data_IF_166751551950
#
_entry.id   IF_166751551950
#
_cell.length_a   1.000
_cell.length_b   1.000
_cell.length_c   1.000
_cell.angle_alpha   90.00
_cell.angle_beta   90.00
_cell.angle_gamma   90.00
#
_symmetry.space_group_name_H-M   'P 1'
#
loop_
_entity.id
_entity.type
_entity.pdbx_description
1 polymer ?
#
# COMPACT_ATOMS: atom_id res chain seq x y z
N UNK A 1 0.53 77.84 -7.57
CA UNK A 1 1.35 76.82 -7.97
C UNK A 1 2.43 76.43 -7.47
N UNK A 2 2.99 77.04 -6.37
CA UNK A 2 4.31 76.60 -5.29
C UNK A 2 3.91 75.09 -4.60
N UNK A 3 2.58 74.92 -3.73
CA UNK A 3 2.14 73.68 -3.26
C UNK A 3 1.96 72.07 -4.33
N UNK A 4 1.58 72.16 -5.58
CA UNK A 4 1.36 71.08 -6.41
C UNK A 4 2.99 70.36 -6.59
N UNK A 5 3.79 71.02 -6.78
CA UNK A 5 5.41 70.34 -7.15
C UNK A 5 5.66 69.73 -6.02
N UNK A 6 5.18 70.21 -4.60
CA UNK A 6 5.46 69.37 -3.39
C UNK A 6 5.00 68.01 -3.21
N UNK A 7 3.78 68.09 -3.77
CA UNK A 7 2.97 67.20 -3.89
C UNK A 7 3.24 65.64 -4.44
N UNK A 8 3.68 66.22 -6.11
CA UNK A 8 4.09 65.43 -6.78
C UNK A 8 5.17 64.59 -6.43
N UNK A 9 6.25 65.07 -5.87
CA UNK A 9 7.75 64.46 -5.56
C UNK A 9 7.17 63.36 -4.17
N UNK A 10 6.09 63.62 -3.32
CA UNK A 10 5.65 62.62 -2.47
C UNK A 10 5.61 61.58 -3.35
N UNK A 11 4.64 61.86 -4.01
CA UNK A 11 4.13 60.51 -4.33
C UNK A 11 4.87 59.28 -5.75
N UNK A 12 5.74 60.54 -5.89
CA UNK A 12 6.83 59.89 -6.79
C UNK A 12 8.08 58.98 -6.14
N UNK A 13 8.07 59.38 -4.88
CA UNK A 13 9.18 58.84 -3.84
C UNK A 13 8.23 57.75 -3.70
N UNK A 14 7.18 57.62 -3.05
CA UNK A 14 6.22 56.14 -2.35
C UNK A 14 6.09 55.50 -3.77
N UNK A 15 5.43 55.69 -5.06
CA UNK A 15 5.76 54.61 -6.28
C UNK A 15 7.40 54.15 -6.57
N UNK A 16 8.40 54.81 -6.35
CA UNK A 16 10.04 54.33 -6.06
C UNK A 16 9.79 53.15 -5.46
N UNK A 17 9.77 53.73 -3.60
CA UNK A 17 9.45 52.53 -2.77
C UNK A 17 8.47 51.35 -2.49
N UNK A 18 7.34 51.74 -3.37
CA UNK A 18 6.55 50.74 -3.49
C UNK A 18 6.86 49.47 -4.35
N UNK A 19 7.68 49.71 -5.86
CA UNK A 19 8.15 49.23 -6.58
C UNK A 19 9.71 48.33 -5.93
N UNK A 20 10.15 48.89 -4.69
CA UNK A 20 11.24 48.51 -4.45
C UNK A 20 10.55 46.97 -3.56
N UNK A 21 9.42 46.82 -3.09
CA UNK A 21 8.71 45.66 -2.12
C UNK A 21 8.29 44.80 -3.24
N UNK A 22 8.26 44.62 -4.27
CA UNK A 22 7.54 43.84 -5.71
C UNK A 22 8.56 43.44 -6.59
N UNK A 23 10.25 43.50 -6.15
CA UNK A 23 11.04 42.86 -6.29
C UNK A 23 12.15 42.27 -5.89
N UNK A 24 11.60 41.64 -4.86
CA UNK A 24 12.20 40.39 -4.72
C UNK A 24 11.87 39.13 -4.88
N UNK A 25 12.89 38.17 -5.73
CA UNK A 25 12.71 36.92 -6.43
C UNK A 25 12.73 36.22 -4.96
N UNK A 26 11.42 35.17 -4.97
CA UNK A 26 11.40 34.91 -3.85
C UNK A 26 11.71 33.89 -3.48
N UNK A 27 12.88 33.62 -3.03
CA UNK A 27 13.58 32.40 -2.10
C UNK A 27 12.68 32.35 -1.17
N UNK A 28 12.19 31.23 -0.75
CA UNK A 28 10.96 31.12 0.88
C UNK A 28 11.90 30.63 1.74
N UNK A 29 12.81 31.55 2.06
CA UNK A 29 13.44 31.59 3.10
C UNK A 29 12.36 31.20 4.68
N UNK A 30 12.77 29.98 4.85
CA UNK A 30 12.00 29.36 6.18
C UNK A 30 12.19 30.48 7.38
N UNK A 31 11.05 30.56 8.30
CA UNK A 31 10.87 31.37 9.68
C UNK A 31 12.13 31.44 10.07
N UNK A 32 13.25 29.91 9.68
CA UNK A 32 14.71 30.28 10.27
C UNK A 32 15.72 30.51 10.29
N UNK A 33 16.00 31.14 8.48
CA UNK A 33 17.04 31.35 7.81
C UNK A 33 17.35 29.97 6.75
N UNK A 34 17.05 28.88 6.79
CA UNK A 34 16.88 27.64 5.92
C UNK A 34 16.32 27.73 4.45
N UNK A 35 16.90 27.55 3.56
CA UNK A 35 16.28 27.85 2.25
C UNK A 35 15.74 26.49 1.91
N UNK A 36 14.47 26.54 1.74
CA UNK A 36 13.40 25.43 1.85
C UNK A 36 13.41 24.91 0.11
N UNK A 37 13.47 23.45 -0.02
CA UNK A 37 13.46 22.95 -1.42
C UNK A 37 12.61 22.25 -1.73
N UNK A 38 10.93 22.58 -2.07
CA UNK A 38 9.59 22.00 -2.03
C UNK A 38 9.69 20.91 -3.23
N UNK A 39 8.92 19.96 -3.28
CA UNK A 39 8.95 18.94 -4.50
C UNK A 39 8.42 19.34 -5.67
N UNK A 40 9.77 19.22 -6.85
CA UNK A 40 9.47 19.91 -7.91
C UNK A 40 8.35 19.41 -8.77
N UNK A 41 8.03 18.49 -8.68
CA UNK A 41 6.42 17.85 -9.38
C UNK A 41 5.70 18.05 -8.81
N UNK A 42 4.35 18.60 -9.51
CA UNK A 42 3.09 18.58 -8.70
C UNK A 42 2.65 17.41 -8.53
N UNK A 43 2.83 16.27 -9.51
CA UNK A 43 2.49 15.07 -9.22
C UNK A 43 3.54 14.41 -9.10
N UNK A 44 3.85 13.63 -7.59
CA UNK A 44 4.71 12.96 -7.18
C UNK A 44 3.93 11.30 -7.53
N UNK A 45 4.64 10.30 -8.15
CA UNK A 45 4.30 9.27 -8.41
C UNK A 45 5.00 8.14 -7.54
N UNK A 46 6.20 8.23 -7.21
CA UNK A 46 6.94 7.55 -6.61
C UNK A 46 6.59 7.61 -4.63
N UNK A 47 6.54 6.08 -4.57
CA UNK A 47 6.04 6.00 -3.18
C UNK A 47 7.06 4.93 -2.53
N UNK A 48 7.59 5.41 -1.54
CA UNK A 48 8.12 4.41 -0.50
C UNK A 48 7.21 3.66 0.65
N UNK A 49 6.97 2.36 1.08
CA UNK A 49 6.60 1.88 2.20
C UNK A 49 7.97 1.44 3.33
N UNK A 50 7.24 1.60 4.24
CA UNK A 50 8.53 1.16 5.43
C UNK A 50 8.37 -0.51 5.41
N UNK A 51 9.70 -0.74 5.19
CA UNK A 51 10.37 -2.62 5.35
C UNK A 51 10.06 -2.97 4.19
N UNK A 52 9.62 -2.12 3.14
CA UNK A 52 9.75 -2.51 1.93
C UNK A 52 11.19 -2.95 1.06
N UNK A 53 11.19 -4.09 0.80
CA UNK A 53 12.78 -4.14 0.53
C UNK A 53 12.86 -4.48 -1.08
N UNK A 54 12.13 -4.52 -1.90
CA UNK A 54 12.15 -3.77 -3.45
C UNK A 54 12.89 -2.94 -3.34
N UNK A 55 13.76 -3.20 -4.60
CA UNK A 55 14.88 -2.94 -4.84
C UNK A 55 14.50 -0.67 -4.90
N UNK A 56 13.47 -0.39 -5.49
CA UNK A 56 12.65 1.23 -4.94
C UNK A 56 13.80 1.69 -6.08
N UNK A 57 14.50 1.97 -7.21
CA UNK A 57 15.69 2.13 -8.03
C UNK A 57 14.51 3.52 -8.78
N UNK A 58 13.65 3.39 -8.94
CA UNK A 58 12.59 4.52 -9.30
C UNK A 58 12.52 5.51 -8.45
N UNK A 59 12.12 5.49 -7.15
CA UNK A 59 12.37 6.26 -5.93
C UNK A 59 13.28 6.62 -6.12
N UNK A 60 14.60 6.29 -5.90
CA UNK A 60 15.80 6.36 -5.33
C UNK A 60 16.19 7.42 -6.51
N UNK A 61 16.30 7.30 -7.93
CA UNK A 61 16.45 8.21 -8.85
C UNK A 61 15.48 9.09 -8.73
N UNK A 62 14.62 9.51 -7.57
CA UNK A 62 13.42 10.74 -7.66
C UNK A 62 13.78 10.86 -5.95
N UNK A 63 14.58 10.71 -5.32
CA UNK A 63 14.68 10.93 -3.88
C UNK A 63 14.32 12.17 -3.87
N UNK A 64 16.01 13.14 -4.63
CA UNK A 64 16.25 14.40 -4.44
C UNK A 64 15.03 15.53 -4.85
N UNK A 65 14.09 14.90 -5.66
CA UNK A 65 13.13 15.91 -6.18
C UNK A 65 11.45 15.68 -5.72
N UNK A 66 11.54 14.48 -4.95
CA UNK A 66 10.14 14.32 -4.27
C UNK A 66 9.94 12.79 -4.33
N UNK A 67 9.83 12.33 -3.59
CA UNK A 67 9.24 11.09 -2.84
C UNK A 67 8.05 11.16 -2.22
N UNK A 68 7.11 10.45 -1.83
CA UNK A 68 6.59 9.83 -0.73
C UNK A 68 6.56 9.34 0.11
N UNK A 69 6.61 9.16 1.36
CA UNK A 69 7.11 8.22 2.70
C UNK A 69 5.49 8.23 3.49
N UNK A 70 5.09 6.54 3.38
CA UNK A 70 4.08 6.64 3.99
C UNK A 70 4.68 6.23 5.39
N UNK A 71 4.03 7.17 6.38
CA UNK A 71 3.92 7.07 7.93
C UNK A 71 3.03 6.61 8.58
N UNK A 72 3.30 5.89 9.51
CA UNK A 72 1.94 5.58 10.75
C UNK A 72 2.55 6.15 12.11
N UNK A 73 1.18 6.79 13.03
CA UNK A 73 1.60 7.44 14.62
C UNK A 73 2.46 6.76 15.27
N UNK A 74 3.19 7.43 16.15
CA UNK A 74 4.54 7.02 16.92
C UNK A 74 5.70 6.06 16.61
N UNK A 75 5.18 5.35 15.04
CA UNK A 75 6.56 4.86 14.53
C UNK A 75 8.04 5.10 14.28
N UNK A 76 9.42 4.88 14.85
CA UNK A 76 10.53 5.92 13.93
C UNK A 76 10.82 4.69 13.19
N UNK A 77 11.53 5.99 12.06
CA UNK A 77 11.63 5.58 10.73
C UNK A 77 13.19 5.95 10.64
N UNK A 78 13.32 5.09 9.22
CA UNK A 78 14.96 5.32 8.88
C UNK A 78 14.82 5.14 7.63
N UNK A 79 15.45 6.82 6.98
CA UNK A 79 15.52 6.48 5.76
C UNK A 79 17.29 6.43 5.13
N UNK A 80 17.72 6.10 4.41
CA UNK A 80 19.46 5.39 3.88
C UNK A 80 19.37 5.17 2.32
N UNK A 81 20.83 5.47 2.01
CA UNK A 81 20.80 5.27 1.02
C UNK A 81 22.68 5.33 0.88
N UNK A 82 23.29 4.52 -0.03
CA UNK A 82 24.42 4.75 -0.26
C UNK A 82 25.60 6.10 -0.48
N UNK A 83 26.33 5.77 0.21
CA UNK A 83 27.30 7.59 -0.05
C UNK A 83 27.79 8.04 -1.51
N UNK A 84 27.81 8.89 -2.05
CA UNK A 84 28.26 9.04 -3.05
C UNK A 84 29.27 10.49 -2.63
N UNK A 85 31.12 9.83 -2.88
CA UNK A 85 31.70 10.23 -2.42
C UNK A 85 32.44 11.60 -3.40
N UNK A 86 32.03 11.83 -4.39
CA UNK A 86 31.60 13.26 -5.10
C UNK A 86 30.62 14.02 -5.04
N UNK A 87 30.08 13.92 -4.08
CA UNK A 87 28.84 15.02 -3.23
C UNK A 87 29.20 15.29 -2.09
N UNK A 88 28.83 16.49 -1.53
CA UNK A 88 28.57 16.78 -0.32
C UNK A 88 27.98 16.16 0.24
N UNK A 89 27.56 16.06 1.94
CA UNK A 89 26.44 15.01 2.32
C UNK A 89 25.00 15.59 2.41
N UNK A 90 23.92 15.65 1.75
CA UNK A 90 23.03 16.27 1.51
C UNK A 90 21.89 15.75 2.71
N UNK A 91 21.32 17.06 3.10
CA UNK A 91 19.75 17.73 3.98
C UNK A 91 19.15 17.01 3.69
N UNK A 92 17.92 16.13 4.32
CA UNK A 92 16.93 15.37 3.91
C UNK A 92 16.16 16.64 4.25
N UNK A 93 14.79 17.12 3.61
CA UNK A 93 13.78 17.87 4.50
C UNK A 93 12.44 17.35 4.28
N UNK A 94 11.56 17.12 4.90
CA UNK A 94 10.58 16.37 5.42
C UNK A 94 9.21 17.89 5.30
N UNK A 95 8.10 17.14 4.38
CA UNK A 95 6.42 18.16 3.84
C UNK A 95 6.06 17.01 4.41
N UNK A 96 4.95 18.15 5.01
CA UNK A 96 3.62 17.37 5.03
C UNK A 96 2.54 18.24 4.52
N UNK A 97 1.72 17.09 3.65
CA UNK A 97 0.89 17.93 2.62
C UNK A 97 -0.54 18.19 3.25
N UNK A 98 -1.40 19.20 2.59
CA UNK A 98 -2.51 19.68 2.63
C UNK A 98 -3.43 19.60 1.43
N UNK A 99 -4.33 19.19 1.50
CA UNK A 99 -5.76 19.64 0.23
C UNK A 99 -5.07 20.96 0.61
N UNK A 100 -5.38 21.71 -1.33
CA UNK A 100 -5.60 22.98 -1.63
C UNK A 100 -7.26 22.70 -2.31
N UNK A 101 -7.87 23.57 -1.17
CA UNK A 101 -9.18 23.43 -1.71
C UNK A 101 -9.75 23.93 -3.14
N UNK A 102 -10.68 23.58 -3.87
CA UNK A 102 -11.12 24.30 -5.11
C UNK A 102 -9.87 23.56 -6.40
N UNK A 103 -8.75 22.71 -6.15
CA UNK A 103 -7.82 22.62 -7.38
C UNK A 103 -7.67 20.67 -7.47
N UNK A 104 -8.09 20.61 -8.89
CA UNK A 104 -7.85 19.50 -9.16
C UNK A 104 -6.43 18.62 -8.77
N UNK A 105 -6.23 17.95 -7.87
CA UNK A 105 -5.30 17.02 -7.46
C UNK A 105 -3.96 17.62 -7.24
N UNK A 106 -3.65 19.09 -6.79
CA UNK A 106 -2.75 19.78 -6.45
C UNK A 106 -2.76 19.91 -4.85
N UNK A 107 -1.39 18.95 -4.60
CA UNK A 107 -1.28 18.98 -3.16
C UNK A 107 -0.29 20.27 -2.53
N UNK A 108 -0.53 21.19 -1.62
CA UNK A 108 -0.04 22.35 -0.64
C UNK A 108 0.96 20.95 0.12
N UNK A 109 2.52 21.56 0.72
CA UNK A 109 3.72 21.20 1.02
C UNK A 109 3.41 22.41 2.40
N UNK A 110 4.27 21.34 3.69
CA UNK A 110 4.42 22.57 4.35
C UNK A 110 6.07 21.42 4.66
N UNK A 111 7.22 22.14 5.06
CA UNK A 111 8.39 21.80 6.15
C UNK A 111 8.14 21.77 7.04
N UNK A 112 8.19 20.56 7.57
CA UNK A 112 8.35 20.21 8.55
C UNK A 112 9.40 19.94 9.43
N UNK A 113 11.06 19.21 8.78
CA UNK A 113 12.04 19.44 9.49
C UNK A 113 12.89 19.43 8.38
N UNK A 114 14.08 19.64 8.73
CA UNK A 114 15.64 19.26 7.84
C UNK A 114 16.43 18.77 8.42
N UNK A 115 16.53 17.25 8.01
CA UNK A 115 17.33 16.07 8.91
C UNK A 115 19.04 16.45 8.19
N UNK A 116 20.04 16.27 9.37
CA UNK A 116 21.15 15.75 8.80
C UNK A 116 21.35 14.51 8.53
N UNK A 117 22.43 13.62 8.22
CA UNK A 117 22.93 12.63 7.74
C UNK A 117 23.13 11.82 8.92
N UNK A 118 23.57 11.04 9.61
CA UNK A 118 24.50 10.03 10.56
C UNK A 118 24.95 9.12 9.14
N UNK A 119 26.35 9.42 9.45
CA UNK A 119 27.10 7.83 8.45
C UNK A 119 27.48 6.74 8.93
N UNK A 120 26.96 6.11 8.88
CA UNK A 120 26.79 4.31 9.00
C UNK A 120 27.12 3.42 7.94
N UNK A 121 28.52 3.07 8.14
CA UNK A 121 29.38 2.55 7.41
C UNK A 121 29.48 3.13 6.25
N UNK A 122 29.35 3.20 5.08
CA UNK A 122 29.09 3.40 3.79
C UNK A 122 27.76 4.26 2.93
N UNK A 123 26.80 4.26 4.10
CA UNK A 123 25.50 5.31 4.06
C UNK A 123 25.67 6.39 4.64
N UNK A 124 24.53 7.36 3.97
CA UNK A 124 23.73 8.41 4.71
C UNK A 124 21.96 7.71 5.43
N UNK A 125 22.24 8.13 6.83
CA UNK A 125 20.92 7.44 7.29
C UNK A 125 20.36 8.66 8.14
N UNK A 126 19.07 8.72 7.70
CA UNK A 126 18.38 10.15 8.24
C UNK A 126 17.52 8.85 9.05
N UNK A 127 17.27 9.57 10.21
CA UNK A 127 16.46 8.94 11.74
C UNK A 127 15.09 10.07 12.08
N UNK A 128 13.93 10.06 12.18
CA UNK A 128 12.56 10.42 12.68
C UNK A 128 11.75 9.71 13.15
N UNK A 129 10.99 10.41 13.71
CA UNK A 129 9.76 9.61 14.69
C UNK A 129 8.29 10.20 13.61
N UNK A 130 7.10 9.93 13.50
CA UNK A 130 6.00 10.23 13.05
C UNK A 130 5.16 10.73 14.01
N UNK A 131 5.26 12.34 13.71
CA UNK A 131 4.08 12.79 15.25
C UNK A 131 3.13 13.25 14.87
N UNK A 132 2.72 12.33 13.47
CA UNK A 132 0.59 12.51 13.48
C UNK A 132 0.14 11.44 14.03
N UNK A 133 -1.28 11.79 14.02
CA UNK A 133 -2.38 11.04 15.11
C UNK A 133 -2.95 10.29 13.93
N UNK A 134 -2.65 9.75 13.02
CA UNK A 134 -2.92 8.64 12.07
C UNK A 134 -2.08 8.62 10.88
N UNK A 135 -1.97 7.47 10.05
CA UNK A 135 -1.38 7.27 8.60
C UNK A 135 -1.39 8.56 7.66
N UNK A 136 -0.05 9.02 7.79
CA UNK A 136 -0.10 10.29 6.72
C UNK A 136 0.93 9.73 5.70
N UNK A 137 0.91 11.03 4.81
CA UNK A 137 1.51 11.00 3.67
C UNK A 137 2.84 11.94 3.89
N UNK A 138 3.76 11.69 3.72
CA UNK A 138 5.33 12.89 4.07
C UNK A 138 5.90 12.89 2.33
N UNK A 139 6.39 13.98 2.36
CA UNK A 139 7.20 14.31 0.78
C UNK A 139 8.49 14.29 1.58
N UNK A 140 9.44 13.92 0.92
CA UNK A 140 11.16 14.45 0.76
C UNK A 140 11.39 14.98 -0.54
N UNK A 141 12.95 15.76 0.11
CA UNK A 141 13.52 16.23 -1.16
C UNK A 141 15.32 16.23 -0.49
N UNK A 142 15.68 16.08 -1.15
CA UNK A 142 17.45 16.22 -0.41
C UNK A 142 18.00 17.85 -1.03
N UNK A 143 18.55 18.51 -0.46
CA UNK A 143 19.65 19.85 -0.42
C UNK A 143 20.92 19.46 0.18
N UNK A 144 21.94 20.62 -0.83
CA UNK A 144 23.44 21.16 -0.70
C UNK A 144 23.00 22.19 -0.65
N UNK A 145 23.71 23.16 0.14
CA UNK A 145 23.88 24.66 0.01
C UNK A 145 22.59 25.39 -0.41
N UNK A 146 21.89 24.60 -0.30
CA UNK A 146 20.71 25.66 -0.94
C UNK A 146 19.93 25.21 -2.53
N UNK A 147 20.57 24.37 -2.67
CA UNK A 147 20.55 23.82 -4.10
C UNK A 147 19.51 22.18 -3.88
N UNK A 148 19.20 21.49 -4.89
CA UNK A 148 18.58 20.27 -4.89
C UNK A 148 20.14 19.39 -4.98
N UNK A 149 20.46 18.33 -4.09
CA UNK A 149 21.78 16.97 -4.86
C UNK A 149 21.51 16.40 -5.88
N UNK A 150 22.37 16.56 -6.41
CA UNK A 150 22.65 15.90 -7.76
C UNK A 150 23.50 14.62 -7.88
N UNK A 151 23.93 14.17 -6.15
CA UNK A 151 24.94 12.95 -6.40
C UNK A 151 23.77 11.86 -6.42
N UNK A 152 24.27 10.58 -7.04
CA UNK A 152 24.24 9.02 -7.19
C UNK A 152 23.19 8.92 -6.10
N UNK A 153 21.80 8.47 -6.16
CA UNK A 153 21.17 7.55 -5.18
C UNK A 153 21.17 6.07 -5.09
N UNK A 154 21.50 5.11 -4.51
CA UNK A 154 21.42 3.66 -4.91
C UNK A 154 20.86 3.72 -3.77
N UNK A 155 20.58 1.73 -3.72
CA UNK A 155 20.20 0.98 -2.81
C UNK A 155 19.48 1.61 -1.23
N UNK A 156 18.06 2.13 -2.00
CA UNK A 156 17.69 3.19 -0.85
C UNK A 156 16.91 2.35 0.12
N UNK A 157 16.59 2.57 1.05
CA UNK A 157 15.94 1.55 1.94
C UNK A 157 15.24 2.08 3.04
N UNK A 158 13.86 2.32 3.40
CA UNK A 158 12.99 3.01 4.04
C UNK A 158 12.56 2.02 5.58
N UNK A 159 12.86 1.67 6.64
CA UNK A 159 12.67 1.43 7.38
C UNK A 159 11.54 1.63 8.46
N UNK A 160 10.61 1.24 9.46
CA UNK A 160 10.09 1.54 9.66
C UNK A 160 9.98 0.68 11.23
N UNK A 161 10.25 1.22 12.37
CA UNK A 161 10.13 0.50 13.92
C UNK A 161 9.08 1.11 14.59
N UNK A 162 8.12 0.22 15.23
CA UNK A 162 7.39 0.84 16.24
C UNK A 162 7.13 0.07 17.34
N UNK A 163 5.79 0.05 18.70
CA UNK A 163 5.58 -0.32 19.66
C UNK A 163 4.78 -1.28 19.73
N UNK A 164 3.20 -0.96 18.61
CA UNK A 164 2.04 -1.66 18.97
C UNK A 164 2.57 -3.06 19.04
N UNK A 165 1.34 -3.92 19.29
CA UNK A 165 1.31 -5.01 19.38
C UNK A 165 1.47 -6.15 18.21
N UNK A 166 2.05 -7.43 18.20
CA UNK A 166 2.52 -8.36 17.08
C UNK A 166 0.95 -9.18 17.10
N UNK A 167 -0.27 -9.23 17.85
CA UNK A 167 -1.46 -9.43 18.19
C UNK A 167 -2.47 -8.94 17.49
N UNK A 168 -3.38 -9.20 16.66
CA UNK A 168 -4.86 -9.06 15.95
C UNK A 168 -5.91 -9.76 15.94
N UNK A 169 -6.92 -9.28 16.14
CA UNK A 169 -8.41 -10.25 15.49
C UNK A 169 -8.47 -9.84 13.97
N UNK A 170 -9.14 -10.89 13.63
CA UNK A 170 -9.60 -10.84 12.33
C UNK A 170 -11.40 -10.27 12.61
N UNK A 171 -12.38 -9.52 11.74
CA UNK A 171 -13.71 -9.34 11.75
C UNK A 171 -14.10 -9.33 10.51
N UNK A 172 -14.47 -11.03 9.76
CA UNK A 172 -15.08 -11.13 8.62
C UNK A 172 -16.02 -10.60 8.42
N UNK A 173 -16.49 -9.64 7.61
CA UNK A 173 -17.69 -9.30 7.25
C UNK A 173 -18.81 -9.63 6.36
N UNK A 174 -19.24 -10.53 6.13
CA UNK A 174 -19.77 -11.07 5.14
C UNK A 174 -21.21 -10.08 4.36
N UNK A 175 -21.05 -9.84 3.10
CA UNK A 175 -22.23 -8.92 2.21
C UNK A 175 -22.60 -9.99 0.96
N UNK A 176 -24.35 -9.53 1.37
CA UNK A 176 -25.02 -9.71 0.32
C UNK A 176 -25.23 -11.31 0.70
N UNK A 177 -26.08 -11.89 -0.14
CA UNK A 177 -26.46 -13.31 -0.04
C UNK A 177 -24.94 -14.47 -0.07
N UNK A 178 -24.98 -15.76 0.73
CA UNK A 178 -23.71 -16.49 0.75
C UNK A 178 -23.93 -17.67 0.92
N UNK A 179 -23.82 -18.53 -0.17
CA UNK A 179 -24.29 -19.64 -0.52
C UNK A 179 -22.99 -20.38 0.36
N UNK A 180 -23.30 -21.88 0.26
CA UNK A 180 -21.92 -22.71 0.84
C UNK A 180 -21.17 -22.76 -0.04
N UNK A 181 -19.43 -22.67 0.49
CA UNK A 181 -18.66 -22.88 -0.54
C UNK A 181 -18.89 -24.14 -1.24
N UNK A 182 -17.94 -24.78 -2.61
CA UNK A 182 -18.09 -25.76 -3.02
C UNK A 182 -17.61 -26.75 -2.24
N UNK A 183 -17.27 -27.10 -1.59
CA UNK A 183 -16.81 -28.15 -0.93
C UNK A 183 -17.88 -28.09 0.55
N UNK A 184 -19.27 -27.28 0.27
CA UNK A 184 -20.34 -27.49 1.46
C UNK A 184 -20.22 -26.65 2.65
N UNK A 185 -19.34 -26.05 2.77
CA UNK A 185 -18.73 -25.50 4.19
C UNK A 185 -20.28 -24.28 4.14
N UNK A 186 -20.50 -23.67 5.22
CA UNK A 186 -21.48 -22.46 5.52
C UNK A 186 -20.48 -21.36 5.85
N UNK A 187 -20.53 -20.25 6.38
CA UNK A 187 -20.03 -19.18 7.35
C UNK A 187 -19.38 -19.39 8.16
N UNK A 188 -20.23 -20.50 9.32
CA UNK A 188 -19.39 -20.78 10.64
C UNK A 188 -18.36 -21.57 10.36
N UNK A 189 -18.52 -22.50 9.50
CA UNK A 189 -17.69 -23.51 9.34
C UNK A 189 -16.22 -23.01 8.30
N UNK A 190 -16.80 -21.88 6.90
CA UNK A 190 -15.15 -21.19 7.08
C UNK A 190 -14.98 -20.41 7.46
N UNK A 191 -15.50 -20.24 9.27
CA UNK A 191 -14.39 -18.65 9.53
C UNK A 191 -13.91 -19.72 10.65
N UNK A 192 -14.56 -20.75 10.66
CA UNK A 192 -13.33 -21.62 11.74
C UNK A 192 -12.20 -22.13 11.33
N UNK A 193 -12.66 -22.35 10.30
CA UNK A 193 -11.46 -22.90 9.02
C UNK A 193 -10.32 -22.01 8.83
N UNK A 194 -10.65 -20.44 8.73
CA UNK A 194 -10.04 -19.32 7.97
C UNK A 194 -9.41 -19.32 9.54
N UNK A 195 -9.71 -18.82 10.70
CA UNK A 195 -8.99 -18.88 11.96
C UNK A 195 -7.64 -20.10 12.18
N UNK A 196 -8.41 -20.91 11.44
CA UNK A 196 -7.02 -22.25 11.64
C UNK A 196 -6.37 -21.97 10.97
N UNK A 197 -6.24 -21.56 9.46
CA UNK A 197 -5.20 -21.20 8.57
C UNK A 197 -4.95 -20.30 8.94
N UNK A 198 -5.08 -19.42 9.02
CA UNK A 198 -4.42 -18.38 9.62
C UNK A 198 -3.26 -18.06 10.70
N UNK A 199 -4.03 -19.41 11.57
CA UNK A 199 -2.86 -18.95 12.71
C UNK A 199 -1.72 -20.15 12.18
N UNK A 200 -2.27 -21.14 11.13
CA UNK A 200 -0.96 -21.83 10.98
C UNK A 200 0.13 -21.20 9.80
N UNK A 201 -0.46 -20.25 9.11
CA UNK A 201 0.24 -19.51 8.11
C UNK A 201 1.15 -18.40 8.21
N UNK A 202 0.19 -17.30 9.66
CA UNK A 202 1.07 -16.47 9.87
C UNK A 202 1.37 -16.87 11.34
N UNK A 203 2.60 -17.58 11.63
CA UNK A 203 3.10 -18.52 12.57
C UNK A 203 3.89 -17.60 13.34
N UNK A 204 4.46 -15.84 13.03
CA UNK A 204 5.31 -15.67 13.64
C UNK A 204 4.39 -14.35 14.52
N UNK A 205 3.19 -14.25 14.22
CA UNK A 205 2.38 -13.08 14.93
C UNK A 205 1.46 -13.65 15.80
N UNK A 206 0.52 -13.08 16.68
CA UNK A 206 -0.59 -13.65 17.58
C UNK A 206 -2.01 -13.17 16.68
N UNK A 207 -2.76 -14.30 16.30
CA UNK A 207 -4.52 -13.89 16.03
C UNK A 207 -5.07 -14.55 16.72
N UNK A 208 -5.97 -13.04 17.53
CA UNK A 208 -6.57 -13.83 19.13
C UNK A 208 -7.85 -14.53 18.55
N UNK A 209 -8.66 -13.89 17.65
CA UNK A 209 -9.95 -14.29 17.49
C UNK A 209 -10.55 -14.06 15.66
N UNK A 210 -11.48 -14.53 15.34
CA UNK A 210 -12.34 -14.36 14.57
C UNK A 210 -13.83 -13.80 14.80
N UNK A 211 -14.27 -12.55 14.45
CA UNK A 211 -15.08 -12.32 14.19
C UNK A 211 -16.43 -12.58 13.16
N UNK A 212 -17.10 -13.27 13.33
CA UNK A 212 -18.59 -12.80 12.07
C UNK A 212 -19.31 -11.74 12.65
N UNK A 213 -19.39 -11.12 11.27
CA UNK A 213 -20.15 -9.84 11.01
C UNK A 213 -21.30 -10.20 9.73
N UNK A 214 -22.45 -9.22 9.32
CA UNK A 214 -23.14 -9.73 8.28
C UNK A 214 -23.37 -7.91 8.07
N UNK A 215 -22.85 -7.38 6.97
CA UNK A 215 -23.27 -5.99 6.43
C UNK A 215 -24.68 -5.79 6.28
N UNK A 216 -26.04 -6.31 6.12
CA UNK A 216 -26.78 -6.26 6.40
C UNK A 216 -27.72 -5.56 8.03
N UNK A 217 -26.70 -6.18 9.20
CA UNK A 217 -26.93 -5.89 10.63
C UNK A 217 -26.16 -4.69 11.03
N UNK A 218 -24.84 -3.69 9.83
CA UNK A 218 -24.74 -2.52 10.28
C UNK A 218 -25.53 -1.34 11.07
N UNK A 219 -25.22 -0.64 11.76
CA UNK A 219 -26.36 -0.07 12.33
C UNK A 219 -26.65 1.40 11.91
N UNK A 220 -25.45 1.22 10.78
CA UNK A 220 -26.02 2.63 10.26
C UNK A 220 -25.96 2.48 8.31
N UNK A 221 -25.67 1.54 7.98
CA UNK A 221 -25.23 0.80 6.78
C UNK A 221 -25.79 -0.68 6.12
N UNK A 222 -26.38 -1.15 7.46
CA UNK A 222 -27.27 -2.64 6.76
C UNK A 222 -28.16 -2.42 6.00
N UNK A 223 -29.45 -1.22 5.49
CA UNK A 223 -30.33 -0.87 4.46
C UNK A 223 -29.74 -0.96 3.13
N UNK A 224 -28.59 -0.80 2.86
CA UNK A 224 -27.19 -0.33 1.36
C UNK A 224 -27.19 -1.78 1.34
N UNK A 225 -26.62 -2.98 2.13
CA UNK A 225 -26.61 -4.39 1.81
C UNK A 225 -26.95 -5.15 2.60
N UNK A 226 -28.24 -5.84 1.33
CA UNK A 226 -29.31 -6.65 1.84
C UNK A 226 -28.86 -8.00 1.57
N UNK A 227 -28.89 -9.00 2.62
CA UNK A 227 -28.76 -10.26 2.76
C UNK A 227 -29.05 -10.66 1.38
N UNK A 228 -30.33 -11.00 0.66
CA UNK A 228 -31.31 -11.21 -0.15
C UNK A 228 -30.52 -11.83 -1.31
N UNK A 229 -29.56 -11.22 -1.65
CA UNK A 229 -29.14 -10.41 -3.37
C UNK A 229 -27.20 -10.57 -3.10
N UNK A 230 -26.98 -11.38 -4.37
CA UNK A 230 -25.35 -11.40 -3.86
C UNK A 230 -24.91 -10.22 -4.36
N UNK A 231 -23.99 -10.06 -3.90
CA UNK A 231 -23.12 -8.83 -3.77
C UNK A 231 -21.60 -8.41 -4.36
N UNK A 232 -21.51 -7.66 -5.41
CA UNK A 232 -20.50 -7.65 -6.51
C UNK A 232 -19.44 -6.28 -5.68
N UNK A 233 -18.30 -6.27 -5.68
CA UNK A 233 -17.38 -5.85 -5.83
C UNK A 233 -16.95 -5.14 -6.94
N UNK A 234 -16.54 -3.62 -7.06
CA UNK A 234 -16.06 -3.46 -7.92
C UNK A 234 -16.76 -2.71 -9.13
N UNK A 235 -18.13 -2.91 -8.97
CA UNK A 235 -19.10 -2.05 -10.58
C UNK A 235 -18.48 -1.03 -10.04
N UNK A 236 -18.08 -0.05 -9.31
CA UNK A 236 -17.96 1.46 -9.21
C UNK A 236 -16.05 1.64 -8.68
N UNK A 237 -16.12 2.59 -8.55
CA UNK A 237 -14.34 3.14 -7.72
C UNK A 237 -14.53 3.39 -6.47
N UNK A 238 -15.76 3.21 -6.13
CA UNK A 238 -16.44 3.77 -4.66
C UNK A 238 -16.64 2.60 -4.22
N UNK A 239 -17.28 1.16 -4.35
CA UNK A 239 -17.78 0.21 -3.93
C UNK A 239 -16.16 -0.80 -4.14
N UNK A 240 -15.16 -0.65 -4.66
CA UNK A 240 -14.18 -1.54 -4.54
C UNK A 240 -13.55 -2.45 -3.10
N UNK A 241 -13.29 -1.53 -1.75
CA UNK A 241 -12.71 -1.72 -1.24
C UNK A 241 -13.89 -1.92 -0.07
N UNK A 242 -14.97 -1.48 0.06
CA UNK A 242 -16.38 -1.67 1.57
C UNK A 242 -15.77 -1.33 2.51
N UNK A 243 -14.73 -0.05 2.48
CA UNK A 243 -14.04 0.26 3.54
C UNK A 243 -14.88 1.06 5.10
N UNK A 244 -16.24 1.63 4.33
CA UNK A 244 -17.19 2.15 5.07
C UNK A 244 -17.94 0.87 6.06
N UNK A 245 -17.52 -0.36 5.66
CA UNK A 245 -18.55 -1.54 6.41
C UNK A 245 -17.68 -1.74 7.95
N UNK A 246 -16.02 -1.25 7.94
CA UNK A 246 -15.66 -1.80 8.72
C UNK A 246 -15.37 -0.74 10.43
N UNK A 247 -16.54 0.28 10.29
CA UNK A 247 -16.98 1.58 11.39
C UNK A 247 -17.48 0.93 12.08
N UNK A 248 -17.31 -0.91 12.79
CA UNK A 248 -18.18 -1.15 13.74
C UNK A 248 -18.11 -0.32 15.16
N UNK A 249 -19.40 -0.35 15.95
CA UNK A 249 -19.72 0.58 16.93
C UNK A 249 -18.47 -0.21 18.36
N UNK A 250 -18.31 -1.58 18.19
CA UNK A 250 -17.52 -2.37 19.23
C UNK A 250 -16.28 -2.16 19.80
N UNK A 251 -15.51 -1.97 20.61
CA UNK A 251 -14.28 -1.64 21.18
C UNK A 251 -13.38 -2.78 20.81
N UNK A 252 -13.84 -3.94 20.97
CA UNK A 252 -13.31 -5.10 20.29
C UNK A 252 -12.81 -5.64 19.00
N UNK A 253 -13.29 -4.94 18.61
CA UNK A 253 -13.20 -4.40 16.55
C UNK A 253 -12.23 -3.37 16.07
N UNK A 254 -11.73 -2.91 17.15
CA UNK A 254 -10.92 -1.30 16.73
C UNK A 254 -9.06 -1.46 16.12
N UNK A 255 -9.07 -2.94 16.99
CA UNK A 255 -7.47 -3.66 16.72
C UNK A 255 -7.83 -5.20 15.77
N UNK A 256 -8.86 -4.77 14.71
CA UNK A 256 -9.34 -6.02 13.76
C UNK A 256 -8.75 -6.09 12.17
N UNK A 257 -8.37 -6.64 11.66
CA UNK A 257 -8.18 -6.74 10.23
C UNK A 257 -9.76 -7.16 9.35
N UNK A 258 -9.99 -6.54 8.53
CA UNK A 258 -11.55 -6.54 8.23
C UNK A 258 -11.39 -7.56 6.82
N UNK A 259 -11.95 -8.45 6.54
CA UNK A 259 -12.08 -8.81 5.95
C UNK A 259 -13.56 -8.89 5.36
N UNK A 260 -13.38 -8.72 4.02
CA UNK A 260 -15.04 -8.67 3.62
C UNK A 260 -15.20 -9.34 2.22
N UNK A 261 -15.92 -10.36 2.91
CA UNK A 261 -16.56 -11.61 1.79
C UNK A 261 -17.39 -10.74 0.86
N UNK A 262 -17.76 -10.73 -0.19
CA UNK A 262 -18.59 -10.89 -1.38
C UNK A 262 -19.10 -12.11 -2.13
N UNK A 263 -19.89 -11.73 -3.13
CA UNK A 263 -20.05 -13.03 -4.00
C UNK A 263 -19.29 -12.72 -4.86
N UNK A 264 -18.32 -12.36 -5.62
CA UNK A 264 -17.56 -11.94 -6.71
C UNK A 264 -17.30 -10.58 -6.64
N UNK A 265 -16.05 -10.38 -7.39
CA UNK A 265 -15.09 -8.94 -7.54
C UNK A 265 -15.87 -9.01 -9.37
N UNK A 266 -15.75 -8.07 -9.93
CA UNK A 266 -16.53 -7.10 -10.93
C UNK A 266 -15.66 -7.44 -12.04
N UNK A 267 -14.34 -7.90 -11.83
CA UNK A 267 -13.10 -7.93 -12.82
C UNK A 267 -12.97 -9.77 -13.05
N UNK A 268 -12.54 -9.89 -14.20
CA UNK A 268 -11.99 -11.16 -14.62
C UNK A 268 -11.13 -11.71 -13.59
N UNK A 269 -10.85 -12.93 -13.56
CA UNK A 269 -9.90 -13.78 -12.45
C UNK A 269 -9.18 -13.10 -11.43
N UNK A 270 -10.19 -12.60 -10.99
CA UNK A 270 -9.69 -11.70 -9.57
C UNK A 270 -10.52 -12.43 -8.29
N UNK A 271 -10.08 -13.07 -7.43
CA UNK A 271 -10.17 -13.99 -5.79
C UNK A 271 -10.66 -12.17 -5.00
N UNK A 272 -9.35 -12.36 -5.02
CA UNK A 272 -9.59 -11.37 -3.90
C UNK A 272 -8.55 -9.61 -4.67
N UNK A 273 -8.51 -8.53 -3.66
CA UNK A 273 -7.87 -7.86 -3.63
C UNK A 273 -7.31 -6.63 -2.33
N UNK A 274 -6.38 -6.36 -1.55
CA UNK A 274 -6.24 -5.67 -0.61
C UNK A 274 -4.96 -4.45 -1.42
N UNK A 275 -5.41 -3.20 -0.48
CA UNK A 275 -4.71 -1.87 -0.53
C UNK A 275 -3.27 -2.52 -0.10
N UNK A 276 -2.29 -2.30 -0.27
CA UNK A 276 -0.72 -2.59 -0.67
C UNK A 276 -0.08 -1.85 0.31
N UNK A 277 0.11 -2.18 1.71
CA UNK A 277 0.68 -1.92 2.71
C UNK A 277 -0.28 -0.87 3.19
N UNK A 278 -0.97 -1.05 3.57
CA UNK A 278 -2.71 -0.41 4.04
C UNK A 278 -2.30 0.28 5.14
N UNK A 279 -2.00 -0.76 6.37
CA UNK A 279 -1.16 -0.80 7.80
C UNK A 279 -2.47 0.03 8.43
N UNK A 280 -3.54 -0.30 8.32
CA UNK A 280 -4.90 0.59 9.04
C UNK A 280 -6.07 -0.38 10.11
N UNK A 281 -5.37 -1.33 11.08
CA UNK A 281 -6.74 -1.82 11.77
C UNK A 281 -7.63 -1.45 12.17
N UNK A 282 -9.21 -1.72 12.47
CA UNK A 282 -10.41 -1.57 12.67
C UNK A 282 -11.26 -0.68 11.63
N UNK A 283 -10.63 0.84 11.74
CA UNK A 283 -11.63 1.61 10.88
C UNK A 283 -10.67 2.36 10.02
N UNK A 284 -11.11 2.80 8.82
CA UNK A 284 -10.55 3.85 7.70
C UNK A 284 -10.53 3.37 6.38
N UNK A 285 -10.20 4.41 5.14
CA UNK A 285 -10.59 4.00 3.95
C UNK A 285 -9.74 2.73 3.52
N UNK A 286 -8.63 2.65 3.91
CA UNK A 286 -7.87 1.64 3.74
C UNK A 286 -7.62 0.26 4.77
N UNK A 287 -8.60 -0.21 5.65
CA UNK A 287 -8.64 -1.14 6.52
C UNK A 287 -9.22 -2.61 6.21
N UNK A 288 -9.22 -2.89 5.01
CA UNK A 288 -9.86 -4.03 4.41
C UNK A 288 -9.28 -4.44 3.31
N UNK A 289 -9.07 -6.24 3.16
CA UNK A 289 -9.01 -7.20 2.15
C UNK A 289 -10.35 -7.72 1.64
N UNK A 290 -10.55 -7.27 0.54
CA UNK A 290 -11.92 -8.16 0.21
C UNK A 290 -11.52 -9.51 -0.81
N UNK A 291 -12.31 -9.84 -0.64
CA UNK A 291 -12.41 -11.85 -0.99
C UNK A 291 -13.95 -11.72 -1.86
N UNK A 292 -14.03 -13.02 -2.73
CA UNK A 292 -14.86 -13.15 -3.62
C UNK A 292 -14.86 -14.62 -2.98
N UNK A 293 -16.20 -14.95 -2.63
CA UNK A 293 -16.80 -16.84 -2.81
C UNK A 293 -16.90 -17.54 -4.35
N UNK A 294 -17.14 -16.47 -5.21
CA UNK A 294 -16.93 -16.65 -6.66
C UNK A 294 -15.81 -15.98 -7.58
N UNK A 295 -15.33 -16.54 -8.09
CA UNK A 295 -14.39 -16.24 -9.54
C UNK A 295 -15.02 -15.56 -10.67
N UNK A 296 -14.88 -14.53 -11.70
CA UNK A 296 -15.43 -14.12 -12.28
C UNK A 296 -14.32 -14.60 -13.74
N UNK A 297 -14.99 -15.89 -14.54
CA UNK A 297 -14.22 -16.74 -15.74
C UNK A 297 -14.34 -15.55 -17.02
N UNK A 298 -15.31 -15.41 -17.32
CA UNK A 298 -16.28 -14.60 -18.35
C UNK A 298 -17.25 -13.41 -17.69
N UNK A 299 -18.17 -12.84 -18.54
CA UNK A 299 -18.97 -11.63 -18.20
C UNK A 299 -20.02 -12.47 -18.22
N UNK A 300 -20.55 -13.82 -18.15
CA UNK A 300 -21.61 -14.52 -17.76
C UNK A 300 -20.92 -15.59 -17.01
N UNK A 301 -19.62 -15.92 -16.87
CA UNK A 301 -19.47 -17.23 -16.27
C UNK A 301 -18.33 -17.22 -14.64
N UNK A 302 -19.15 -17.86 -13.67
CA UNK A 302 -18.84 -17.58 -12.38
C UNK A 302 -18.54 -18.71 -12.08
N UNK A 303 -17.38 -19.09 -11.08
CA UNK A 303 -16.85 -20.35 -10.11
C UNK A 303 -17.19 -20.31 -8.96
N UNK A 304 -17.90 -21.02 -8.52
CA UNK A 304 -17.87 -21.13 -6.85
C UNK A 304 -16.65 -21.65 -6.62
N UNK A 305 -15.93 -21.11 -5.45
CA UNK A 305 -15.06 -21.64 -5.20
C UNK A 305 -14.63 -22.26 -3.74
N UNK A 306 -14.09 -23.44 -3.37
CA UNK A 306 -13.74 -24.07 -2.33
C UNK A 306 -13.20 -23.28 -0.71
N UNK A 307 -13.74 -23.91 -0.13
CA UNK A 307 -13.20 -23.15 1.12
C UNK A 307 -11.58 -22.60 1.45
N UNK A 308 -10.91 -23.35 1.02
CA UNK A 308 -9.02 -23.70 0.81
C UNK A 308 -9.18 -22.09 -0.01
N UNK A 309 -9.80 -22.33 -1.05
CA UNK A 309 -9.31 -20.72 -2.35
C UNK A 309 -9.64 -19.80 -1.12
N UNK A 310 -10.71 -19.75 -0.98
CA UNK A 310 -11.33 -18.52 -0.50
C UNK A 310 -10.58 -17.81 0.87
N UNK A 311 -10.21 -19.01 1.74
CA UNK A 311 -9.42 -18.89 2.94
C UNK A 311 -7.68 -18.02 2.03
N UNK A 312 -7.03 -19.05 1.37
CA UNK A 312 -5.92 -18.65 1.13
C UNK A 312 -5.76 -17.71 0.59
N UNK A 313 -7.19 -16.75 -0.27
CA UNK A 313 -7.04 -15.46 -1.04
C UNK A 313 -6.78 -14.93 0.07
N UNK A 314 -7.53 -15.03 1.21
CA UNK A 314 -7.56 -14.13 2.21
C UNK A 314 -6.39 -14.05 3.05
N UNK A 315 -5.77 -14.75 3.01
CA UNK A 315 -4.21 -15.02 3.43
C UNK A 315 -3.39 -14.13 2.69
N UNK A 316 -3.25 -14.60 1.61
CA UNK A 316 -2.63 -14.09 0.76
C UNK A 316 -3.05 -12.14 0.83
N UNK A 317 -4.10 -11.78 0.64
CA UNK A 317 -4.23 -10.42 0.56
C UNK A 317 -3.60 -9.60 1.67
N UNK A 318 -3.97 -10.63 2.93
CA UNK A 318 -3.37 -10.21 3.61
C UNK A 318 -2.33 -9.73 4.08
N UNK A 319 -1.16 -10.57 3.50
CA UNK A 319 0.52 -10.69 3.05
C UNK A 319 0.52 -9.08 2.47
N UNK A 320 -0.14 -8.19 1.20
CA UNK A 320 -0.08 -7.72 1.02
C UNK A 320 -0.44 -5.99 1.16
N UNK A 321 -1.29 -5.89 2.40
CA UNK A 321 -1.97 -5.34 3.62
C UNK A 321 -1.11 -5.65 4.74
N UNK A 322 -0.42 -6.51 5.34
CA UNK A 322 1.05 -6.25 5.79
C UNK A 322 2.40 -5.51 5.10
N UNK A 323 2.59 -5.26 3.56
CA UNK A 323 3.27 -5.21 3.01
C UNK A 323 4.33 -6.02 2.63
N UNK A 324 3.69 -7.58 1.99
CA UNK A 324 4.01 -8.13 1.16
C UNK A 324 3.90 -7.89 -0.54
N UNK A 325 4.67 -7.66 -1.40
CA UNK A 325 4.52 -7.54 -2.68
C UNK A 325 4.33 -9.57 -3.39
N UNK A 326 4.15 -9.17 -4.52
CA UNK A 326 4.28 -10.75 -5.24
C UNK A 326 5.42 -11.22 -5.07
N UNK A 327 6.06 -12.25 -5.01
CA UNK A 327 7.68 -13.16 -5.56
C UNK A 327 7.64 -12.30 -6.48
N UNK A 328 6.92 -12.63 -7.80
CA UNK A 328 7.47 -12.25 -8.62
C UNK A 328 6.23 -11.06 -9.43
N UNK A 329 6.37 -10.00 -9.66
CA UNK A 329 5.17 -8.67 -10.13
C UNK A 329 4.94 -9.25 -11.88
N UNK A 330 3.40 -8.89 -11.27
CA UNK A 330 2.63 -9.16 -12.50
C UNK A 330 3.20 -7.56 -13.23
N UNK A 331 2.36 -7.91 -14.93
CA UNK A 331 1.93 -6.48 -15.27
C UNK A 331 1.34 -5.73 -14.84
N UNK A 332 0.28 -6.22 -14.04
CA UNK A 332 -0.88 -5.02 -13.10
C UNK A 332 0.14 -4.62 -12.06
N UNK A 333 0.73 -5.06 -11.29
CA UNK A 333 1.77 -5.00 -9.97
C UNK A 333 2.44 -3.43 -10.73
N UNK A 334 3.22 -3.78 -11.94
CA UNK A 334 4.47 -3.05 -12.39
C UNK A 334 4.00 -1.30 -12.55
N UNK A 335 3.17 -1.34 -13.48
CA UNK A 335 2.28 0.30 -13.43
C UNK A 335 3.47 1.29 -14.26
N UNK A 336 4.45 0.43 -14.94
CA UNK A 336 5.34 1.11 -15.46
C UNK A 336 6.56 1.62 -14.86
N UNK A 337 6.66 0.97 -13.67
CA UNK A 337 8.09 1.17 -12.68
C UNK A 337 8.76 -0.63 -12.40
N UNK A 338 9.40 -0.59 -13.45
CA UNK A 338 10.09 -2.16 -13.62
C UNK A 338 11.37 -2.48 -12.46
N UNK A 339 11.23 -1.42 -11.34
CA UNK A 339 12.06 -1.23 -10.12
C UNK A 339 11.89 -2.71 -9.28
N UNK A 340 10.50 -2.50 -9.28
CA UNK A 340 9.90 -3.33 -8.34
C UNK A 340 9.87 -4.59 -8.67
N UNK A 341 10.29 -5.66 -9.68
CA UNK A 341 9.66 -6.47 -11.05
C UNK A 341 9.70 -7.98 -10.02
N UNK A 342 10.72 -7.66 -8.79
CA UNK A 342 11.10 -9.24 -7.72
C UNK A 342 10.56 -8.11 -6.42
N UNK A 343 10.19 -9.03 -5.25
CA UNK A 343 10.10 -8.66 -3.90
C UNK A 343 11.05 -7.96 -3.28
N UNK A 344 12.27 -8.36 -3.89
CA UNK A 344 13.44 -7.75 -3.01
C UNK A 344 13.78 -8.46 -2.14
N UNK A 345 13.43 -10.01 -1.78
CA UNK A 345 13.66 -10.77 -0.72
C UNK A 345 14.21 -12.19 -1.05
N UNK A 346 15.60 -12.27 -0.55
CA UNK A 346 16.93 -13.31 -1.29
C UNK A 346 16.05 -14.58 -0.68
N UNK A 347 15.34 -14.75 -0.23
CA UNK A 347 14.90 -16.16 -0.15
C UNK A 347 13.72 -16.60 -1.13
N UNK A 348 13.20 -15.40 -1.75
CA UNK A 348 12.16 -15.45 -2.64
C UNK A 348 12.38 -15.59 -3.85
N UNK A 349 12.98 -16.67 -4.82
CA UNK A 349 13.32 -16.04 -6.21
C UNK A 349 12.98 -15.84 -7.17
N UNK A 350 13.06 -14.80 -7.99
CA UNK A 350 12.67 -14.39 -8.98
C UNK A 350 11.54 -15.39 -10.03
N UNK A 351 10.31 -15.62 -10.43
CA UNK A 351 10.13 -16.20 -11.71
C UNK A 351 10.20 -15.24 -12.91
N UNK A 352 11.04 -15.16 -13.93
CA UNK A 352 11.35 -14.67 -14.81
C UNK A 352 9.41 -14.81 -16.18
N UNK A 353 9.03 -15.69 -15.74
CA UNK A 353 7.85 -16.32 -16.83
C UNK A 353 6.27 -15.22 -16.60
N UNK A 354 6.21 -14.56 -15.71
CA UNK A 354 5.22 -13.72 -15.54
C UNK A 354 5.21 -12.16 -15.80
N UNK A 355 6.54 -12.10 -16.25
CA UNK A 355 6.92 -11.31 -17.67
C UNK A 355 6.43 -11.02 -19.09
N UNK A 356 6.68 -12.13 -19.60
CA UNK A 356 6.42 -12.96 -20.62
C UNK A 356 4.71 -13.81 -20.74
N UNK A 357 4.34 -14.33 -19.90
CA UNK A 357 3.02 -14.97 -19.71
C UNK A 357 1.71 -14.08 -20.46
N UNK A 358 1.03 -14.56 -20.65
CA UNK A 358 -0.63 -14.16 -20.91
C UNK A 358 -1.81 -14.51 -19.89
N UNK A 359 -1.15 -14.73 -18.73
CA UNK A 359 -1.75 -15.64 -17.46
C UNK A 359 -2.43 -14.39 -16.36
N UNK A 360 -2.16 -12.55 -17.29
CA UNK A 360 -2.91 -12.09 -17.14
C UNK A 360 -3.47 -11.19 -17.93
N UNK A 361 -3.89 -11.71 -19.17
CA UNK A 361 -3.79 -11.08 -19.93
C UNK A 361 -4.81 -9.96 -20.60
N UNK A 362 -4.13 -9.19 -21.33
CA UNK A 362 -4.69 -8.10 -22.08
C UNK A 362 -6.25 -7.72 -21.98
N UNK A 363 -6.94 -7.39 -21.79
CA UNK A 363 -8.09 -7.16 -22.16
C UNK A 363 -8.55 -7.96 -23.30
N UNK A 364 -9.02 -9.30 -22.93
CA UNK A 364 -10.04 -9.69 -24.69
C UNK A 364 -8.72 -10.88 -24.70
N UNK A 365 -9.49 -12.03 -24.22
CA UNK A 365 -9.03 -13.62 -25.07
C UNK A 365 -9.21 -14.67 -24.44
N UNK A 366 -9.90 -15.39 -23.08
CA UNK A 366 -10.38 -16.40 -22.43
C UNK A 366 -9.28 -17.61 -23.17
N UNK A 367 -8.42 -18.71 -23.22
CA UNK A 367 -8.04 -20.20 -22.99
C UNK A 367 -7.43 -20.26 -22.35
N UNK A 368 -8.01 -20.38 -20.49
CA UNK A 368 -7.85 -21.34 -19.79
C UNK A 368 -8.80 -21.79 -18.56
N UNK A 369 -9.13 -22.71 -18.86
CA UNK A 369 -9.95 -23.62 -18.66
C UNK A 369 -9.85 -24.38 -17.07
N UNK A 370 -9.69 -23.64 -16.17
CA UNK A 370 -9.62 -23.64 -14.42
C UNK A 370 -10.66 -24.81 -14.13
N UNK A 371 -10.62 -26.09 -14.45
CA UNK A 371 -12.04 -27.38 -14.20
C UNK A 371 -11.91 -26.91 -12.93
N UNK A 372 -13.23 -27.23 -12.29
CA UNK A 372 -14.17 -26.72 -11.00
C UNK A 372 -13.72 -27.95 -9.70
N UNK A 373 -14.36 -27.75 -8.52
CA UNK A 373 -14.03 -28.20 -7.58
C UNK A 373 -13.78 -29.59 -7.67
N UNK A 374 -12.32 -29.92 -7.34
CA UNK A 374 -11.71 -30.95 -7.20
C UNK A 374 -12.29 -32.17 -7.78
N UNK A 375 -11.86 -32.47 -9.28
CA UNK A 375 -11.79 -34.34 -9.80
C UNK A 375 -10.27 -33.95 -9.96
N UNK A 376 -9.23 -34.89 -9.83
CA UNK A 376 -7.59 -35.26 -9.61
C UNK A 376 -6.93 -34.59 -10.42
N UNK A 377 -5.69 -34.68 -9.27
CA UNK A 377 -4.76 -34.08 -9.44
C UNK A 377 -3.94 -34.77 -10.72
N UNK A 378 -3.91 -35.00 -11.64
CA UNK A 378 -3.72 -35.47 -12.73
C UNK A 378 -3.01 -35.33 -14.09
N UNK A 379 -2.86 -33.84 -13.61
CA UNK A 379 -2.58 -32.80 -14.97
C UNK A 379 -1.18 -32.40 -15.71
N UNK A 380 -0.58 -32.92 -16.50
CA UNK A 380 0.72 -33.05 -17.21
C UNK A 380 1.58 -31.08 -16.38
N UNK A 381 2.47 -31.47 -15.90
CA UNK A 381 3.23 -30.81 -15.78
C UNK A 381 4.13 -29.79 -16.27
N UNK A 382 3.84 -29.74 -17.69
CA UNK A 382 4.40 -29.24 -18.62
C UNK A 382 4.19 -27.58 -19.19
N UNK A 383 3.28 -26.97 -18.01
CA UNK A 383 3.07 -25.59 -18.05
C UNK A 383 4.44 -24.67 -17.37
N UNK A 384 5.23 -23.85 -18.41
CA UNK A 384 6.13 -23.49 -17.84
C UNK A 384 6.09 -22.92 -16.30
N UNK A 385 5.01 -22.58 -15.79
CA UNK A 385 4.30 -22.11 -14.89
C UNK A 385 4.94 -22.92 -13.32
N UNK A 386 4.58 -24.72 -13.35
CA UNK A 386 5.48 -25.46 -12.55
C UNK A 386 6.81 -25.84 -12.34
N UNK A 387 8.02 -24.33 -13.12
CA UNK A 387 9.03 -24.77 -13.00
C UNK A 387 9.02 -23.29 -12.25
N UNK A 388 8.68 -22.71 -11.96
CA UNK A 388 8.71 -21.42 -11.26
C UNK A 388 9.43 -21.74 -9.64
N UNK A 389 10.28 -21.22 -9.53
CA UNK A 389 11.18 -21.96 -8.24
C UNK A 389 10.23 -21.48 -6.36
N UNK A 390 9.51 -20.61 -6.37
CA UNK A 390 8.15 -19.83 -5.54
C UNK A 390 7.03 -20.34 -6.02
N UNK A 391 7.22 -21.48 -6.30
CA UNK A 391 5.47 -21.70 -6.57
C UNK A 391 4.62 -22.13 -5.40
N UNK A 392 5.18 -22.37 -4.34
CA UNK A 392 4.89 -22.67 -3.04
C UNK A 392 5.00 -21.62 -2.20
N UNK A 393 5.27 -20.49 -2.80
CA UNK A 393 5.02 -19.07 -1.37
C UNK A 393 3.81 -18.68 -2.08
N UNK A 394 3.01 -18.41 -0.50
CA UNK A 394 1.85 -17.57 -0.33
C UNK A 394 1.80 -16.52 -1.46
N UNK A 395 2.33 -15.66 -1.73
CA UNK A 395 2.94 -14.59 -2.00
C UNK A 395 3.03 -15.01 -4.16
N UNK A 396 2.93 -15.70 -3.86
CA UNK A 396 3.11 -16.31 -5.56
C UNK A 396 1.69 -15.37 -6.15
N UNK A 397 1.23 -15.35 -7.34
CA UNK A 397 0.74 -13.82 -7.85
C UNK A 397 -0.77 -14.86 -8.14
N UNK A 398 -0.57 -16.28 -8.89
CA UNK A 398 -1.55 -16.98 -9.13
C UNK A 398 -1.69 -18.59 -8.24
N UNK A 399 -2.78 -18.76 -8.17
CA UNK A 399 -3.12 -20.00 -7.39
C UNK A 399 -2.20 -21.60 -8.63
N UNK A 400 -1.96 -22.15 -8.04
CA UNK A 400 -1.72 -23.13 -8.55
C UNK A 400 -2.17 -24.74 -7.63
N UNK A 401 -2.78 -25.37 -8.91
CA UNK A 401 -3.48 -26.55 -8.16
C UNK A 401 -2.82 -27.40 -7.63
N UNK A 402 -3.36 -27.64 -6.62
CA UNK A 402 -3.09 -29.10 -5.95
C UNK A 402 -1.52 -28.58 -5.19
N UNK A 403 -1.52 -27.36 -4.75
CA UNK A 403 -0.34 -27.04 -3.70
C UNK A 403 -0.93 -26.44 -2.60
N UNK A 404 -1.70 -27.21 -1.64
CA UNK A 404 -1.53 -27.09 -0.71
C UNK A 404 -0.41 -26.46 0.81
N UNK A 405 0.88 -27.11 0.45
CA UNK A 405 2.11 -26.69 1.08
C UNK A 405 2.52 -25.18 1.07
N UNK A 406 1.63 -24.11 0.48
CA UNK A 406 1.62 -23.03 0.82
C UNK A 406 2.29 -22.14 1.92
N UNK A 407 3.05 -21.48 1.68
CA UNK A 407 4.07 -20.70 2.97
C UNK A 407 4.67 -19.41 2.79
N UNK A 408 4.77 -18.74 4.05
CA UNK A 408 5.35 -17.55 4.18
C UNK A 408 7.11 -18.07 4.27
N UNK A 409 8.02 -17.53 3.46
CA UNK A 409 9.69 -17.46 3.88
C UNK A 409 9.30 -16.48 5.18
N UNK A 410 10.80 -16.73 5.79
CA UNK A 410 11.10 -16.19 6.92
C UNK A 410 11.37 -14.70 6.96
N UNK A 411 11.95 -14.57 5.92
CA UNK A 411 12.11 -12.15 6.04
C UNK A 411 10.78 -11.86 5.56
N UNK A 412 9.92 -13.10 4.56
CA UNK A 412 8.03 -12.47 4.14
C UNK A 412 7.60 -12.38 6.05
N UNK A 413 7.33 -13.21 6.60
CA UNK A 413 7.02 -12.97 8.04
C UNK A 413 7.76 -12.05 8.73
N UNK A 414 9.13 -11.85 9.10
CA UNK A 414 10.01 -10.89 9.46
C UNK A 414 9.23 -9.44 9.20
N UNK A 415 8.93 -9.05 7.41
CA UNK A 415 8.32 -8.03 7.21
C UNK A 415 6.56 -8.02 7.90
N UNK A 416 5.72 -8.50 7.84
CA UNK A 416 4.76 -8.99 8.46
C UNK A 416 4.41 -8.26 10.06
N UNK A 417 5.78 -8.79 10.80
CA UNK A 417 5.97 -8.93 12.31
C UNK A 417 6.53 -7.37 12.46
N UNK A 418 7.15 -6.87 11.16
CA UNK A 418 7.60 -5.37 11.76
C UNK A 418 6.76 -4.62 11.05
N UNK A 419 5.88 -4.46 10.07
CA UNK A 419 4.90 -3.78 9.56
C UNK A 419 3.68 -3.59 10.60
N UNK A 420 3.55 -4.81 11.24
CA UNK A 420 2.06 -4.89 12.35
C UNK A 420 2.51 -4.26 13.59
N UNK A 421 3.63 -4.22 13.61
CA UNK A 421 4.06 -3.65 15.05
C UNK A 421 4.11 -1.43 14.89
N UNK A 422 4.07 -1.39 13.42
CA UNK A 422 4.31 -0.07 13.45
C UNK A 422 2.45 0.60 13.21
N UNK A 423 2.06 -0.53 12.90
CA UNK A 423 0.34 -0.08 13.05
C UNK A 423 -0.68 0.23 14.21
N UNK A 424 -0.93 1.33 14.05
CA UNK A 424 -1.78 1.63 15.32
C UNK A 424 -3.02 0.80 15.78
N UNK A 425 -2.66 0.23 16.81
CA UNK A 425 -3.97 -0.61 17.39
C UNK A 425 -3.66 -1.41 18.86
#
# INVERSE_FOLDING_TARGET
>A
MKNVCKKMWVLALFCILWTSFFTSCSDTVGADGDVTLPPKNLTIVHKLYPNDLAKNDSAAANLAFGVMLVVHPKASYTLSFDIDSTQPAPELQLFRTFDINDSDGRVGYNKVRTLLPEIVGNRYVYSFVCEENKMSIWFTTLGVDGNYYEGKINNISFNGTGTYSDHFSINLIVVGAMEKTCDGKNVDELSRYMLDLFREKYYGVTIDTLYVRYAHEHPTLGSKYPADRPWVAGESSEDTFLSELAGWPEDNLRNSLNVILVHSIGENEIMGFARLFSGVLGAGKENSVVIGAHVRKSLNELELLSSYNIVMTAVHETGHFFGLRHTSATRRDLKGDMSNIEDGLTDTPFCGYFLTSTLYKQSGRSDFVSSGCRENCAISRNDPIYACPDLDNIMFPVTVDCNEGASFTNQQMEIIRSSLMIFPH
#
